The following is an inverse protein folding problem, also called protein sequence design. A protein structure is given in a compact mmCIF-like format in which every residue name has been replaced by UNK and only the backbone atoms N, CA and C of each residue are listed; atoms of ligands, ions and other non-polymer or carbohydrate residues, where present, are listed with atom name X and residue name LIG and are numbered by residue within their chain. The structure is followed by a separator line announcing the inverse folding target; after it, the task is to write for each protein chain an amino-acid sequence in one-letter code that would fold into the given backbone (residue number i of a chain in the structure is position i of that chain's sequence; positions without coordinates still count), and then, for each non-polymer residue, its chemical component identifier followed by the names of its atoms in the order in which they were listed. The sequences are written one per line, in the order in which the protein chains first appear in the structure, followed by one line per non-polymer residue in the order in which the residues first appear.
data_IF_567033790555
#
_entry.id   IF_567033790555
#
_cell.length_a   1.000
_cell.length_b   1.000
_cell.length_c   1.000
_cell.angle_alpha   90.00
_cell.angle_beta   90.00
_cell.angle_gamma   90.00
#
_symmetry.space_group_name_H-M   'P 1'
#
loop_
_entity.id
_entity.type
_entity.pdbx_description
1 polymer ?
#
# COMPACT_ATOMS: atom_id res chain seq x y z
N UNK A 1 12.83 4.26 32.39
CA UNK A 1 12.39 5.19 31.49
C UNK A 1 11.46 4.61 30.04
N UNK A 2 10.32 4.77 30.43
CA UNK A 2 9.64 4.11 28.93
C UNK A 2 10.30 4.39 27.94
N UNK A 3 10.71 4.25 26.56
CA UNK A 3 10.96 4.55 25.05
C UNK A 3 9.84 4.28 24.47
N UNK A 4 9.19 5.53 24.15
CA UNK A 4 8.19 5.20 23.34
C UNK A 4 8.77 5.84 22.13
N UNK A 5 9.19 4.59 20.82
CA UNK A 5 9.43 4.90 19.56
C UNK A 5 8.23 4.68 18.26
N UNK A 6 8.71 5.64 17.48
CA UNK A 6 7.03 5.97 16.99
C UNK A 6 8.11 6.07 15.45
N UNK A 7 7.68 5.41 14.40
CA UNK A 7 8.27 5.78 12.92
C UNK A 7 6.91 5.37 12.24
N UNK A 8 6.67 7.26 11.54
CA UNK A 8 5.95 7.21 9.99
C UNK A 8 6.93 6.69 9.04
N UNK A 9 6.32 5.76 7.76
CA UNK A 9 7.31 5.49 6.82
C UNK A 9 5.64 5.60 5.49
N UNK A 10 6.24 6.16 4.55
CA UNK A 10 4.85 6.96 3.43
C UNK A 10 5.64 6.48 2.38
N UNK A 11 5.07 5.44 1.37
CA UNK A 11 5.96 4.73 0.22
C UNK A 11 4.96 5.45 -1.05
N UNK A 12 5.01 5.91 -2.10
CA UNK A 12 4.08 5.80 -3.34
C UNK A 12 4.53 5.20 -4.24
N UNK A 13 4.10 4.07 -5.53
CA UNK A 13 4.40 3.47 -6.30
C UNK A 13 3.64 3.67 -7.24
N UNK A 14 4.02 4.47 -8.25
CA UNK A 14 3.35 4.28 -9.91
C UNK A 14 3.95 2.96 -10.36
N UNK A 15 2.93 2.20 -10.77
CA UNK A 15 2.79 1.01 -11.94
C UNK A 15 2.85 2.11 -13.01
N UNK A 16 4.10 1.11 -13.66
CA UNK A 16 3.90 1.55 -15.49
C UNK A 16 2.52 1.63 -15.92
N UNK A 17 2.49 3.08 -16.60
CA UNK A 17 1.43 2.99 -17.85
C UNK A 17 1.85 1.87 -19.29
N UNK A 18 1.07 0.53 -19.19
CA UNK A 18 0.66 -0.27 -20.35
C UNK A 18 -0.11 0.52 -21.58
N UNK A 19 0.83 0.96 -22.60
CA UNK A 19 -0.02 1.73 -23.48
C UNK A 19 -0.49 0.34 -24.32
N UNK A 20 -1.79 -0.12 -24.17
CA UNK A 20 -2.57 -0.74 -25.47
C UNK A 20 -1.91 -2.45 -25.26
N UNK A 21 -3.04 -3.28 -24.56
CA UNK A 21 -2.71 -4.11 -24.17
C UNK A 21 -2.84 -5.48 -25.28
N UNK A 22 -3.36 -5.21 -26.67
CA UNK A 22 -3.42 -5.90 -27.68
C UNK A 22 -2.15 -6.62 -28.72
N UNK A 23 -0.81 -6.22 -28.12
CA UNK A 23 0.35 -6.37 -28.83
C UNK A 23 1.75 -6.73 -27.67
N UNK A 24 1.31 -6.40 -26.42
CA UNK A 24 2.20 -7.47 -25.36
C UNK A 24 1.38 -8.00 -24.52
N UNK A 25 2.23 -9.64 -24.27
CA UNK A 25 2.02 -10.44 -23.23
C UNK A 25 1.79 -9.60 -21.68
N UNK A 26 2.59 -8.77 -21.57
CA UNK A 26 2.72 -8.29 -20.17
C UNK A 26 1.45 -7.21 -19.86
N UNK A 27 0.96 -7.10 -20.71
CA UNK A 27 -0.63 -6.81 -20.60
C UNK A 27 -1.71 -7.60 -19.81
N UNK A 28 -1.78 -7.27 -19.10
CA UNK A 28 -3.34 -7.61 -18.39
C UNK A 28 -4.61 -6.56 -19.09
N UNK A 29 -5.77 -7.10 -19.36
CA UNK A 29 -6.37 -6.25 -20.59
C UNK A 29 -7.07 -4.86 -20.29
N UNK A 30 -6.12 -4.10 -18.92
CA UNK A 30 -6.72 -3.22 -18.76
C UNK A 30 -6.66 -1.99 -20.30
N UNK A 31 -7.05 -0.75 -19.56
CA UNK A 31 -7.34 0.41 -20.69
C UNK A 31 -6.66 1.24 -20.48
N UNK A 32 -5.26 1.01 -20.79
CA UNK A 32 -4.09 2.46 -20.46
C UNK A 32 -4.02 3.06 -19.56
N UNK A 33 -4.37 2.68 -18.61
CA UNK A 33 -4.61 3.71 -17.66
C UNK A 33 -3.33 2.87 -16.47
N UNK A 34 -3.05 4.41 -15.75
CA UNK A 34 -1.93 4.29 -14.29
C UNK A 34 -2.94 3.59 -13.19
N UNK A 35 -1.82 2.88 -13.02
CA UNK A 35 -2.44 2.27 -11.37
C UNK A 35 -1.07 3.23 -10.78
N UNK A 36 -2.16 3.61 -9.07
CA UNK A 36 -0.78 4.08 -8.48
C UNK A 36 -1.69 3.35 -7.06
N UNK A 37 -0.55 3.34 -6.53
CA UNK A 37 -0.29 2.58 -5.19
C UNK A 37 0.50 3.73 -4.18
N UNK A 38 -0.32 3.64 -2.91
CA UNK A 38 -0.22 4.53 -2.03
C UNK A 38 -0.43 3.55 -0.66
N UNK A 39 1.35 3.75 0.24
CA UNK A 39 0.99 3.09 1.58
C UNK A 39 1.62 4.10 2.19
N UNK A 40 0.84 3.73 3.71
CA UNK A 40 1.23 4.52 5.00
C UNK A 40 1.61 3.85 6.33
N UNK A 41 2.60 3.13 6.91
CA UNK A 41 3.10 2.63 7.95
C UNK A 41 2.97 3.54 8.98
N UNK A 42 2.66 3.33 10.08
CA UNK A 42 3.02 3.91 11.22
C UNK A 42 3.50 2.42 12.29
N UNK A 43 4.60 2.47 12.72
CA UNK A 43 5.55 1.68 14.02
C UNK A 43 5.46 2.47 15.21
N UNK A 44 4.57 2.45 15.87
CA UNK A 44 4.60 2.41 17.35
C UNK A 44 4.90 1.47 18.62
N UNK A 45 5.66 1.37 19.25
CA UNK A 45 5.84 0.77 20.62
C UNK A 45 4.98 1.24 21.65
N UNK A 46 4.04 0.68 22.16
CA UNK A 46 2.89 0.98 23.37
C UNK A 46 4.26 0.38 24.79
N UNK A 47 4.60 -0.43 24.44
CA UNK A 47 5.89 -0.87 25.51
C UNK A 47 7.36 -1.33 25.47
N UNK A 48 8.19 -1.85 26.08
CA UNK A 48 9.45 -3.11 25.49
C UNK A 48 8.89 -4.03 24.97
N UNK A 49 7.60 -4.76 25.15
CA UNK A 49 7.17 -5.75 24.85
C UNK A 49 5.87 -5.86 23.73
N UNK A 50 5.35 -4.94 23.50
CA UNK A 50 4.11 -4.68 22.50
C UNK A 50 4.41 -2.97 21.42
N UNK A 51 3.98 -3.97 20.20
CA UNK A 51 4.55 -3.49 19.17
C UNK A 51 2.86 -2.70 18.48
N UNK A 52 2.03 -1.74 18.13
CA UNK A 52 1.10 -1.91 16.58
C UNK A 52 1.78 -1.29 15.71
N UNK A 53 1.47 -1.82 14.33
CA UNK A 53 1.58 -1.56 13.47
C UNK A 53 0.55 -1.17 12.39
N UNK A 54 -0.48 -0.27 12.73
CA UNK A 54 -1.43 -0.01 11.48
C UNK A 54 -0.58 0.82 9.81
N UNK A 55 -1.51 -0.30 9.00
CA UNK A 55 -0.70 0.27 7.72
C UNK A 55 -2.00 0.45 6.89
N UNK A 56 -2.11 1.57 6.00
CA UNK A 56 -2.91 1.87 5.33
C UNK A 56 -2.97 2.04 3.96
N UNK A 57 -3.40 1.42 2.89
CA UNK A 57 -3.11 1.34 1.24
C UNK A 57 -4.12 2.04 0.57
N UNK A 58 -3.83 2.86 -0.35
CA UNK A 58 -4.54 3.44 -1.45
C UNK A 58 -4.40 2.98 -2.77
N UNK A 59 -5.17 2.37 -3.54
CA UNK A 59 -4.80 1.93 -4.88
C UNK A 59 -5.79 2.31 -5.67
N UNK A 60 -5.24 3.29 -6.41
CA UNK A 60 -5.86 3.80 -7.71
C UNK A 60 -5.79 3.15 -8.68
N UNK A 61 -7.02 2.96 -9.53
CA UNK A 61 -7.03 1.86 -11.01
C UNK A 61 -6.33 0.25 -11.20
N UNK A 62 -6.92 -0.48 -10.07
CA UNK A 62 -6.27 -1.43 -10.13
C UNK A 62 -6.37 -2.29 -11.02
N UNK A 63 -5.14 -3.07 -11.48
CA UNK A 63 -4.72 -3.13 -12.88
C UNK A 63 -5.06 -2.71 -14.14
N UNK A 64 -4.57 -1.55 -13.84
CA UNK A 64 -4.38 -0.56 -15.08
C UNK A 64 -5.91 -0.11 -15.64
N UNK A 65 -6.93 -0.41 -15.45
CA UNK A 65 -8.65 0.23 -15.43
C UNK A 65 -9.15 1.27 -14.84
N UNK A 66 -9.35 2.43 -15.79
CA UNK A 66 -9.54 3.80 -15.48
C UNK A 66 -11.24 3.44 -14.90
N UNK A 67 -11.64 2.44 -15.70
CA UNK A 67 -13.48 2.37 -14.11
C UNK A 67 -13.38 1.68 -13.21
N UNK A 68 -12.31 1.24 -12.71
CA UNK A 68 -12.72 0.51 -11.68
C UNK A 68 -12.03 1.28 -9.96
N UNK A 69 -13.43 1.54 -9.18
CA UNK A 69 -13.53 2.03 -7.96
C UNK A 69 -11.86 1.58 -7.33
N UNK A 70 -11.49 2.84 -6.65
CA UNK A 70 -10.41 2.94 -6.04
C UNK A 70 -10.53 1.85 -4.77
N UNK A 71 -9.83 1.41 -4.45
CA UNK A 71 -9.52 0.29 -3.50
C UNK A 71 -8.81 0.85 -2.26
N UNK A 72 -9.11 0.71 -0.75
CA UNK A 72 -8.86 1.43 0.40
C UNK A 72 -8.42 0.09 1.71
N UNK A 73 -7.50 0.02 1.89
CA UNK A 73 -7.33 -1.18 2.83
C UNK A 73 -6.31 -0.66 3.97
N UNK A 74 -7.18 -0.81 5.38
CA UNK A 74 -7.06 -0.72 6.63
C UNK A 74 -6.32 -2.33 7.25
N UNK A 75 -4.74 -1.86 7.47
CA UNK A 75 -4.27 -3.17 8.15
C UNK A 75 -3.80 -2.84 9.63
N UNK A 76 -4.17 -3.34 10.67
CA UNK A 76 -3.69 -3.40 12.00
C UNK A 76 -3.06 -4.52 12.27
N UNK A 77 -1.60 -4.50 12.82
CA UNK A 77 -0.66 -5.66 13.02
C UNK A 77 -0.61 -4.92 14.81
N UNK A 78 -0.55 -6.08 15.82
CA UNK A 78 0.24 -6.18 16.51
C UNK A 78 1.06 -7.10 17.14
N UNK A 79 2.41 -6.69 17.57
CA UNK A 79 3.56 -7.62 17.40
C UNK A 79 3.54 -7.66 18.97
N UNK A 80 4.15 -9.36 19.50
CA UNK A 80 4.36 -9.20 21.25
C UNK A 80 5.86 -9.83 20.72
N UNK A 81 6.54 -9.49 21.98
CA UNK A 81 8.15 -9.60 22.41
C UNK A 81 8.09 -10.72 23.78
N UNK A 82 8.11 -11.85 23.66
CA UNK A 82 8.59 -12.47 25.46
C UNK A 82 10.08 -12.99 25.70
#
# INVERSE_FOLDING_TARGET
MWQKKALLTFLSVILFSILDGGNFIVSSAGNSSVQYGFEANYYFTLTDNIALFPTFYLIANPNNFSDRLTIYVGNLRAQWSF
#
